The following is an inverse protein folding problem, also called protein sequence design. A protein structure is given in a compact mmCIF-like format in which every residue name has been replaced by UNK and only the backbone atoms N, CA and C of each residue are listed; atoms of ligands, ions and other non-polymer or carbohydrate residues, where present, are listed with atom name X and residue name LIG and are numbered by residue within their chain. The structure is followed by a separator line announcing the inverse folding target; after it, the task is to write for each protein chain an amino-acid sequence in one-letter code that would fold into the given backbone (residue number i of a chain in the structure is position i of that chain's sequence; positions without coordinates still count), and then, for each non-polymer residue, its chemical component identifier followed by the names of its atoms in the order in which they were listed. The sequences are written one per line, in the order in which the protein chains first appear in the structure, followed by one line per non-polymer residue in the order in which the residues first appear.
data_IF_751133251862
#
_entry.id   IF_751133251862
#
_cell.length_a   1.000
_cell.length_b   1.000
_cell.length_c   1.000
_cell.angle_alpha   90.00
_cell.angle_beta   90.00
_cell.angle_gamma   90.00
#
_symmetry.space_group_name_H-M   'P 1'
#
loop_
_entity.id
_entity.type
_entity.pdbx_description
1 polymer ?
#
# COMPACT_ATOMS: atom_id res chain seq x y z
N UNK A 1 5.37 29.54 3.34
CA UNK A 1 4.25 29.08 4.43
C UNK A 1 4.10 30.79 4.64
N UNK A 2 2.55 31.07 4.66
CA UNK A 2 1.74 32.45 4.80
C UNK A 2 2.13 32.66 6.24
N UNK A 3 1.58 33.95 6.64
CA UNK A 3 1.54 34.57 7.91
C UNK A 3 0.67 34.89 8.29
N UNK A 4 -0.01 34.79 9.76
CA UNK A 4 -0.86 35.57 10.08
C UNK A 4 -1.67 37.00 9.97
N UNK A 5 -0.59 37.60 9.33
CA UNK A 5 -0.29 39.12 9.49
C UNK A 5 -1.49 40.01 7.76
N UNK A 6 -1.88 40.78 8.06
CA UNK A 6 -2.45 41.97 7.32
C UNK A 6 -1.45 42.60 6.59
N UNK A 7 -1.32 42.41 5.01
CA UNK A 7 -0.61 43.26 4.20
C UNK A 7 -1.93 44.34 3.48
N UNK A 8 -1.47 45.45 3.63
CA UNK A 8 -2.93 46.18 3.25
C UNK A 8 -4.41 46.12 3.56
N UNK A 9 -4.38 45.43 4.71
CA UNK A 9 -6.10 45.16 4.97
C UNK A 9 -6.59 43.69 4.70
N UNK A 10 -5.65 43.29 3.89
CA UNK A 10 -5.79 42.01 3.34
C UNK A 10 -4.71 40.79 4.11
N UNK A 11 -5.93 39.49 4.68
CA UNK A 11 -4.43 38.61 5.14
C UNK A 11 -3.67 37.66 4.02
N UNK A 12 -2.40 37.39 4.52
CA UNK A 12 -1.18 37.33 3.33
C UNK A 12 -1.41 35.84 2.57
N UNK A 13 -2.53 35.12 3.02
CA UNK A 13 -2.78 33.79 2.40
C UNK A 13 -3.96 34.32 1.36
N UNK A 14 -4.77 34.96 1.46
CA UNK A 14 -5.74 36.01 0.64
C UNK A 14 -5.15 36.71 -0.54
N UNK A 15 -4.12 37.26 -0.28
CA UNK A 15 -3.48 38.29 -0.70
C UNK A 15 -2.32 38.17 -2.25
N UNK A 16 -3.68 38.12 -3.19
CA UNK A 16 -3.51 37.57 -4.91
C UNK A 16 -2.34 38.62 -5.50
N UNK A 17 -2.42 39.34 -4.70
CA UNK A 17 -1.07 40.67 -5.51
C UNK A 17 0.33 40.30 -5.03
N UNK A 18 -0.09 39.90 -3.36
CA UNK A 18 0.97 39.66 -2.57
C UNK A 18 2.04 38.15 -3.46
N UNK A 19 0.98 37.03 -3.57
CA UNK A 19 1.47 36.07 -3.49
C UNK A 19 0.99 35.19 -5.24
N UNK A 20 0.57 36.27 -6.22
CA UNK A 20 0.36 36.07 -7.70
C UNK A 20 1.35 36.44 -8.18
N UNK A 21 0.50 37.99 -7.65
CA UNK A 21 1.49 39.52 -9.05
C UNK A 21 3.01 39.51 -8.59
N UNK A 22 3.25 39.65 -7.51
CA UNK A 22 4.50 39.89 -7.22
C UNK A 22 5.42 38.18 -7.05
N UNK A 23 5.12 37.94 -6.28
CA UNK A 23 6.34 36.18 -5.70
C UNK A 23 6.19 35.56 -6.59
N UNK A 24 5.03 35.26 -7.39
CA UNK A 24 5.09 34.60 -8.76
C UNK A 24 5.24 34.98 -9.62
N UNK A 25 4.63 36.08 -10.10
CA UNK A 25 5.22 36.80 -11.50
C UNK A 25 6.27 37.56 -11.56
N UNK A 26 6.53 38.81 -10.73
CA UNK A 26 8.28 39.49 -10.70
C UNK A 26 9.04 38.65 -10.12
N UNK A 27 8.81 37.88 -8.86
CA UNK A 27 10.09 37.29 -8.37
C UNK A 27 10.36 35.73 -9.44
N UNK A 28 9.12 35.37 -9.66
CA UNK A 28 9.58 34.00 -10.63
C UNK A 28 9.77 33.00 -10.00
N UNK A 29 8.97 32.80 -8.46
CA UNK A 29 8.55 31.75 -7.62
C UNK A 29 7.74 30.67 -8.04
N UNK A 30 8.22 29.56 -8.45
CA UNK A 30 7.83 28.33 -8.75
C UNK A 30 7.31 27.15 -7.70
N UNK A 31 7.56 27.57 -6.58
CA UNK A 31 7.07 26.74 -5.10
C UNK A 31 5.78 27.00 -5.06
N UNK A 32 5.57 25.90 -3.96
CA UNK A 32 3.92 25.70 -3.10
C UNK A 32 3.76 26.95 -2.31
N UNK A 33 2.27 27.64 -1.99
CA UNK A 33 2.38 28.24 -0.53
C UNK A 33 1.21 27.56 -0.07
N UNK A 34 1.51 27.46 1.65
CA UNK A 34 0.79 26.88 1.88
C UNK A 34 0.77 27.91 3.31
N UNK A 35 -0.72 27.81 4.01
CA UNK A 35 -0.94 28.65 5.35
C UNK A 35 -0.52 28.57 6.53
N UNK A 36 -0.56 28.88 7.44
CA UNK A 36 0.15 29.27 9.20
C UNK A 36 -1.16 28.22 9.57
N UNK A 37 -1.08 27.28 10.76
CA UNK A 37 -2.17 26.25 11.29
C UNK A 37 -2.64 26.85 11.68
N UNK A 38 -4.10 26.91 11.58
CA UNK A 38 -5.69 27.53 12.04
C UNK A 38 -6.00 29.34 11.82
N UNK A 39 -5.26 29.54 10.29
CA UNK A 39 -5.29 30.90 9.93
C UNK A 39 -7.07 30.58 10.32
N UNK A 40 -7.66 32.38 10.04
CA UNK A 40 -8.73 32.20 9.48
C UNK A 40 -9.31 32.37 8.40
N UNK A 41 -9.03 32.63 7.53
CA UNK A 41 -8.66 32.87 5.80
C UNK A 41 -9.82 31.86 5.58
N UNK A 42 -10.35 32.58 4.39
CA UNK A 42 -11.64 31.98 3.61
C UNK A 42 -10.74 30.78 2.40
N UNK A 43 -11.03 29.42 2.60
CA UNK A 43 -10.43 28.70 1.45
C UNK A 43 -10.06 29.16 -0.12
N UNK A 44 -12.18 29.32 -0.14
CA UNK A 44 -11.82 30.18 -1.53
C UNK A 44 -10.93 31.03 -2.00
N UNK A 45 -11.03 32.27 -1.45
CA UNK A 45 -10.02 33.64 -1.47
C UNK A 45 -8.72 33.21 -1.49
N UNK A 46 -8.16 31.96 -0.87
CA UNK A 46 -7.04 31.61 -1.00
C UNK A 46 -6.25 30.87 -1.95
N UNK A 47 -7.25 29.88 -2.21
CA UNK A 47 -6.77 29.52 -3.90
C UNK A 47 -7.19 30.79 -4.81
N UNK A 48 -7.97 31.61 -4.90
CA UNK A 48 -7.81 32.55 -5.89
C UNK A 48 -6.62 32.97 -6.05
N UNK A 49 -5.77 33.57 -4.37
CA UNK A 49 -4.51 34.32 -4.16
C UNK A 49 -3.39 33.71 -4.73
N UNK A 50 -4.00 32.29 -4.76
CA UNK A 50 -2.37 31.25 -5.32
C UNK A 50 -1.72 30.41 -3.86
N UNK A 51 -2.67 30.73 -2.83
CA UNK A 51 -2.27 29.86 -2.08
C UNK A 51 -2.61 28.22 -2.23
N UNK A 52 -1.57 27.21 -2.00
CA UNK A 52 -1.97 25.37 -3.11
C UNK A 52 -2.66 24.59 -1.79
N UNK A 53 -1.88 25.36 -0.27
CA UNK A 53 -2.24 24.07 0.95
C UNK A 53 -3.06 25.20 1.64
N UNK A 54 -3.79 24.51 2.28
CA UNK A 54 -4.71 25.57 4.00
C UNK A 54 -4.39 23.97 4.97
N UNK A 55 -3.48 24.51 6.01
CA UNK A 55 -3.12 23.93 7.32
C UNK A 55 -3.91 24.80 8.28
N UNK A 56 -4.64 23.40 9.39
CA UNK A 56 -3.91 22.27 9.15
C UNK A 56 -4.81 21.07 8.31
N UNK A 57 -6.06 21.88 8.20
CA UNK A 57 -7.41 21.10 7.07
C UNK A 57 -7.92 21.75 5.79
N UNK A 58 -8.45 21.25 4.79
CA UNK A 58 -8.91 22.18 4.21
C UNK A 58 -10.51 22.38 4.61
N UNK A 59 -11.27 22.97 3.51
CA UNK A 59 -12.51 23.02 3.53
C UNK A 59 -13.27 22.68 1.83
N UNK A 60 -13.20 21.60 1.93
CA UNK A 60 -13.88 21.19 0.32
C UNK A 60 -15.29 21.49 -0.01
N UNK A 61 -15.78 21.37 1.35
CA UNK A 61 -17.61 22.51 1.01
C UNK A 61 -17.38 23.48 0.85
N UNK A 62 -16.38 24.77 1.49
CA UNK A 62 -16.39 25.70 0.47
C UNK A 62 -15.93 26.11 -0.62
N UNK A 63 -15.19 25.08 -1.19
CA UNK A 63 -14.48 25.11 -2.41
C UNK A 63 -16.11 24.28 -3.53
N UNK A 64 -16.33 23.35 -3.16
CA UNK A 64 -17.39 23.20 -3.55
C UNK A 64 -18.89 24.54 -4.17
N UNK A 65 -18.75 24.76 -2.93
CA UNK A 65 -19.83 25.94 -2.74
C UNK A 65 -19.30 27.54 -3.68
N UNK A 66 -17.99 27.47 -3.77
CA UNK A 66 -17.53 28.96 -4.38
C UNK A 66 -17.02 28.45 -6.19
N UNK A 67 -17.26 27.35 -6.33
CA UNK A 67 -17.26 26.34 -7.77
C UNK A 67 -18.91 26.28 -8.43
N UNK A 68 -19.63 26.10 -7.61
CA UNK A 68 -21.02 26.49 -7.85
C UNK A 68 -21.58 27.70 -8.09
N UNK A 69 -20.91 28.76 -7.18
CA UNK A 69 -21.37 29.96 -7.17
C UNK A 69 -20.79 30.71 -8.11
N UNK A 70 -19.72 29.98 -9.12
CA UNK A 70 -18.77 30.51 -10.12
C UNK A 70 -17.75 31.38 -9.84
N UNK A 71 -17.49 31.41 -8.25
CA UNK A 71 -16.49 32.04 -7.30
C UNK A 71 -14.89 31.84 -7.75
N UNK A 72 -14.58 30.60 -8.42
CA UNK A 72 -13.64 29.58 -8.58
C UNK A 72 -14.47 29.04 -9.53
N UNK A 73 -13.40 29.06 -10.16
CA UNK A 73 -13.25 28.03 -11.86
C UNK A 73 -12.26 26.81 -11.18
N UNK A 74 -12.52 25.60 -11.93
CA UNK A 74 -12.00 24.56 -12.34
C UNK A 74 -10.51 24.78 -12.30
N UNK A 75 -10.25 25.43 -13.56
CA UNK A 75 -8.68 25.64 -13.43
C UNK A 75 -7.84 26.34 -12.10
N UNK A 76 -8.64 27.29 -11.57
CA UNK A 76 -8.18 28.08 -10.19
C UNK A 76 -7.65 26.25 -9.10
N UNK A 77 -8.36 25.23 -9.20
CA UNK A 77 -7.80 24.24 -8.44
C UNK A 77 -7.06 23.40 -9.29
N UNK A 78 -7.32 23.03 -10.35
CA UNK A 78 -6.13 22.69 -11.44
C UNK A 78 -4.65 23.07 -11.22
N UNK A 79 -4.39 24.42 -11.16
CA UNK A 79 -3.70 25.34 -11.19
C UNK A 79 -2.31 25.13 -9.80
N UNK A 80 -3.52 25.04 -8.75
CA UNK A 80 -3.09 24.54 -7.18
C UNK A 80 -2.34 23.17 -7.21
N UNK A 81 -3.16 22.46 -7.40
CA UNK A 81 -2.88 20.76 -8.14
C UNK A 81 -1.88 20.25 -8.68
N UNK A 82 -1.35 21.55 -9.99
CA UNK A 82 -0.37 20.95 -10.69
C UNK A 82 0.78 21.86 -9.71
N UNK A 83 0.83 22.59 -9.23
CA UNK A 83 2.21 23.20 -8.39
C UNK A 83 2.25 22.32 -7.36
N UNK A 84 1.93 21.64 -6.54
CA UNK A 84 1.70 20.76 -5.71
C UNK A 84 2.35 19.17 -6.27
N UNK A 85 1.65 19.08 -7.26
CA UNK A 85 2.75 17.73 -8.42
C UNK A 85 3.76 17.80 -8.29
N UNK A 86 4.20 19.20 -8.90
CA UNK A 86 5.59 19.72 -9.25
C UNK A 86 6.39 19.79 -7.67
N UNK A 87 6.16 20.11 -6.87
CA UNK A 87 6.94 20.06 -5.58
C UNK A 87 6.57 18.76 -5.06
N UNK A 88 5.68 17.28 -5.17
CA UNK A 88 6.38 16.10 -4.78
C UNK A 88 7.04 15.63 -5.74
N UNK A 89 7.19 15.88 -6.94
CA UNK A 89 8.45 15.35 -8.15
C UNK A 89 9.90 16.20 -7.55
N UNK A 90 9.97 17.24 -7.12
CA UNK A 90 10.81 17.83 -6.75
C UNK A 90 11.31 16.58 -4.94
N UNK A 91 11.10 16.28 -4.65
CA UNK A 91 11.01 15.48 -3.48
C UNK A 91 11.92 14.42 -3.54
N UNK A 92 12.78 14.09 -2.73
CA UNK A 92 13.64 12.85 -2.93
C UNK A 92 13.19 11.89 -2.76
N UNK A 93 12.12 11.55 -1.97
CA UNK A 93 11.37 10.73 -1.47
C UNK A 93 10.14 9.90 -2.97
N UNK A 94 10.18 11.16 -3.57
CA UNK A 94 9.42 10.68 -4.91
C UNK A 94 10.55 9.66 -6.10
N UNK A 95 11.49 10.41 -5.95
CA UNK A 95 12.78 10.21 -6.72
C UNK A 95 13.41 8.61 -6.66
N UNK A 96 13.20 8.35 -4.82
CA UNK A 96 13.83 7.33 -4.24
C UNK A 96 12.77 6.25 -4.25
N UNK A 97 11.25 6.65 -4.21
CA UNK A 97 10.80 5.45 -4.17
C UNK A 97 9.87 5.25 -4.78
N UNK A 98 9.23 6.16 -5.85
CA UNK A 98 8.22 6.08 -7.03
C UNK A 98 9.01 5.72 -8.24
N UNK A 99 10.12 6.88 -8.51
CA UNK A 99 10.87 6.68 -9.93
C UNK A 99 11.95 5.50 -9.76
N UNK A 100 12.74 5.37 -8.81
CA UNK A 100 13.22 4.41 -8.94
C UNK A 100 13.13 3.68 -7.55
N UNK A 101 11.97 2.83 -7.50
CA UNK A 101 11.40 1.78 -6.31
C UNK A 101 12.64 0.38 -6.08
N UNK A 102 13.11 0.43 -4.97
CA UNK A 102 13.72 -0.47 -4.47
C UNK A 102 12.94 -2.18 -4.99
N UNK A 103 13.37 -3.25 -5.57
CA UNK A 103 12.95 -4.17 -6.15
C UNK A 103 13.52 -5.29 -4.83
N UNK A 104 12.36 -6.27 -4.72
CA UNK A 104 12.93 -7.40 -3.65
C UNK A 104 12.87 -7.93 -4.59
N UNK A 105 13.97 -9.30 -4.59
CA UNK A 105 13.81 -10.41 -4.95
C UNK A 105 13.40 -11.67 -4.52
N UNK A 106 12.20 -12.26 -4.96
CA UNK A 106 11.71 -13.71 -4.78
C UNK A 106 12.28 -14.47 -5.14
N UNK A 107 13.01 -15.25 -4.77
CA UNK A 107 13.81 -16.88 -4.81
C UNK A 107 13.16 -18.24 -4.42
N UNK A 108 13.66 -18.70 -4.48
CA UNK A 108 13.05 -20.03 -3.80
C UNK A 108 12.84 -20.01 -2.29
N UNK A 109 13.80 -19.81 -1.28
CA UNK A 109 13.48 -19.37 -0.16
C UNK A 109 13.83 -17.85 -0.06
N UNK A 110 12.57 -16.92 0.29
CA UNK A 110 12.66 -15.64 0.99
C UNK A 110 11.54 -15.09 2.09
N UNK A 111 12.31 -14.33 3.09
CA UNK A 111 11.50 -13.41 3.77
C UNK A 111 11.68 -12.09 3.57
N UNK A 112 10.37 -11.38 3.74
CA UNK A 112 10.03 -9.71 2.80
C UNK A 112 9.60 -9.33 3.85
N UNK A 113 10.10 -8.26 4.36
CA UNK A 113 9.70 -7.41 5.86
C UNK A 113 9.03 -6.66 5.32
N UNK A 114 7.66 -6.27 5.77
CA UNK A 114 6.67 -5.51 5.13
C UNK A 114 6.89 -3.92 5.49
N UNK A 115 7.86 -3.77 6.38
CA UNK A 115 8.15 -2.43 6.79
C UNK A 115 9.30 -1.79 5.76
N UNK A 116 9.71 -2.16 5.05
CA UNK A 116 11.03 -1.78 4.02
C UNK A 116 10.36 -1.69 3.05
N UNK A 117 11.01 -0.38 2.10
CA UNK A 117 11.40 0.07 0.95
C UNK A 117 9.19 0.42 0.45
N UNK A 118 8.46 0.55 1.28
CA UNK A 118 6.93 0.78 0.99
C UNK A 118 6.89 2.11 0.63
N UNK A 119 6.03 2.55 -0.34
CA UNK A 119 4.62 3.39 -0.79
C UNK A 119 3.65 2.42 0.35
N UNK A 120 2.72 3.72 0.97
CA UNK A 120 1.67 3.70 2.50
C UNK A 120 1.11 4.48 2.41
N UNK A 121 -0.37 4.20 2.86
CA UNK A 121 -1.13 4.93 3.34
C UNK A 121 -1.07 5.76 4.65
N UNK A 122 -1.88 6.71 5.20
CA UNK A 122 -1.91 7.53 6.17
C UNK A 122 -1.85 6.85 7.30
N UNK A 123 -2.36 5.56 7.25
CA UNK A 123 -2.47 4.45 8.49
C UNK A 123 -1.56 3.81 9.12
N UNK A 124 -1.09 3.33 7.78
CA UNK A 124 -0.03 2.07 7.67
C UNK A 124 1.16 2.62 8.04
N UNK A 125 2.55 2.25 9.16
CA UNK A 125 3.11 3.03 9.27
C UNK A 125 4.25 2.06 9.76
N UNK A 126 5.64 2.03 9.88
CA UNK A 126 6.70 1.25 10.45
C UNK A 126 6.97 1.24 11.80
N UNK A 127 7.18 0.51 12.97
CA UNK A 127 7.81 0.81 14.02
C UNK A 127 8.48 -0.33 14.35
N UNK A 128 9.10 -0.18 15.30
CA UNK A 128 10.76 -1.03 16.15
C UNK A 128 9.68 -2.64 16.26
N UNK A 129 9.95 -3.46 15.60
CA UNK A 129 9.68 -4.90 16.32
C UNK A 129 10.57 -5.48 17.26
N UNK A 130 9.34 -6.42 18.29
CA UNK A 130 10.09 -7.15 19.28
C UNK A 130 10.22 -8.57 19.08
N UNK A 131 10.07 -8.71 17.63
CA UNK A 131 10.23 -10.17 16.99
C UNK A 131 11.84 -10.56 17.15
N UNK A 132 11.91 -11.94 17.33
CA UNK A 132 13.29 -12.52 17.59
C UNK A 132 14.39 -11.84 16.08
N UNK A 133 13.61 -11.51 14.72
CA UNK A 133 14.62 -10.88 13.60
C UNK A 133 14.90 -9.56 13.89
N UNK A 134 14.35 -8.87 14.99
CA UNK A 134 14.32 -7.29 14.76
C UNK A 134 13.71 -6.50 13.58
N UNK A 135 14.18 -5.75 13.99
CA UNK A 135 14.17 -4.23 12.63
C UNK A 135 12.84 -3.43 12.88
N UNK A 136 12.53 -3.26 12.23
CA UNK A 136 10.57 -3.15 11.86
C UNK A 136 9.83 -3.94 11.42
N UNK A 137 8.70 -3.77 12.18
CA UNK A 137 7.16 -4.43 11.81
C UNK A 137 5.86 -2.70 10.63
N UNK A 138 5.26 -3.45 10.58
CA UNK A 138 4.01 -2.32 9.83
C UNK A 138 3.05 -2.50 11.12
N UNK A 139 3.26 -1.52 11.80
CA UNK A 139 1.81 -0.89 13.26
C UNK A 139 0.34 0.08 12.53
N UNK A 140 -0.36 0.44 12.79
CA UNK A 140 -1.41 1.06 13.23
C UNK A 140 -1.76 0.85 11.54
N UNK A 141 -2.25 -0.37 11.19
CA UNK A 141 -3.22 -0.52 10.04
C UNK A 141 -4.31 -0.86 10.35
N UNK A 142 -4.97 0.05 10.28
CA UNK A 142 -6.47 0.40 9.97
C UNK A 142 -7.19 -0.32 8.87
N UNK A 143 -8.62 -0.49 8.76
CA UNK A 143 -9.53 -1.32 7.67
C UNK A 143 -9.22 0.31 6.66
N UNK A 144 -8.62 -0.17 5.55
CA UNK A 144 -8.44 0.57 4.11
C UNK A 144 -6.97 0.86 3.92
N UNK A 145 -6.18 0.78 5.06
CA UNK A 145 -4.57 1.40 4.76
C UNK A 145 -3.85 0.39 3.62
N UNK A 146 -3.35 0.67 3.17
CA UNK A 146 -2.42 -0.42 2.31
C UNK A 146 -1.02 0.39 2.56
N UNK A 147 0.22 -0.98 1.85
CA UNK A 147 1.33 -0.97 1.66
C UNK A 147 1.72 -1.25 0.19
N UNK A 148 2.75 -0.83 -0.87
CA UNK A 148 2.91 -1.33 -1.84
C UNK A 148 4.59 -1.58 -2.08
N UNK A 149 4.91 -2.75 -2.93
CA UNK A 149 6.15 -2.82 -3.17
C UNK A 149 6.60 -3.58 -4.86
N UNK A 150 7.82 -3.00 -4.99
CA UNK A 150 8.18 -4.18 -6.26
C UNK A 150 8.99 -4.88 -6.03
N UNK A 151 8.33 -5.98 -6.54
CA UNK A 151 9.44 -7.54 -6.65
C UNK A 151 9.48 -8.05 -7.62
N UNK A 152 10.69 -8.31 -7.67
CA UNK A 152 10.83 -9.72 -9.05
C UNK A 152 11.26 -10.90 -8.38
N UNK A 153 10.15 -11.64 -9.20
CA UNK A 153 10.60 -13.18 -8.98
C UNK A 153 11.62 -14.27 -10.01
N UNK A 154 12.25 -14.82 -9.59
CA UNK A 154 13.47 -15.35 -10.08
C UNK A 154 12.64 -16.69 -10.94
N UNK A 155 11.69 -16.95 -10.21
CA UNK A 155 11.23 -18.63 -11.54
C UNK A 155 9.89 -18.55 -11.28
N UNK A 156 8.46 -18.73 -12.55
CA UNK A 156 7.54 -19.17 -11.87
C UNK A 156 7.34 -20.29 -11.02
N UNK A 157 6.20 -20.35 -10.82
CA UNK A 157 5.69 -21.29 -9.83
C UNK A 157 4.54 -21.05 -8.95
N UNK A 158 4.47 -22.14 -8.10
CA UNK A 158 3.60 -22.53 -6.89
C UNK A 158 4.89 -22.08 -5.67
N UNK A 159 3.86 -21.48 -5.15
CA UNK A 159 4.58 -20.63 -3.87
C UNK A 159 3.54 -21.13 -2.20
N UNK A 160 4.17 -21.41 -1.30
CA UNK A 160 3.31 -21.26 -0.42
C UNK A 160 4.12 -19.86 0.29
N UNK A 161 2.59 -18.98 0.55
CA UNK A 161 3.28 -18.17 1.00
C UNK A 161 2.57 -17.83 2.65
N UNK A 162 3.33 -17.41 3.91
CA UNK A 162 3.40 -17.33 5.26
C UNK A 162 3.26 -16.03 5.31
N UNK A 163 2.50 -15.45 6.40
CA UNK A 163 2.58 -14.01 7.21
C UNK A 163 2.92 -13.76 8.70
N UNK A 164 4.05 -13.14 8.97
CA UNK A 164 3.87 -13.36 10.70
C UNK A 164 2.66 -11.70 11.17
N UNK A 165 2.17 -12.25 12.02
CA UNK A 165 1.57 -11.10 12.45
C UNK A 165 1.50 -11.26 14.36
N UNK A 166 0.83 -10.04 14.70
CA UNK A 166 0.85 -10.07 15.97
C UNK A 166 -1.01 -8.97 16.10
N UNK A 167 -1.53 -9.61 16.71
CA UNK A 167 -2.89 -9.16 17.30
C UNK A 167 -3.07 -8.59 18.98
N UNK A 168 -3.56 -7.86 19.35
CA UNK A 168 -3.62 -7.44 20.92
C UNK A 168 -4.77 -8.54 21.60
N UNK A 169 -6.26 -8.30 20.73
CA UNK A 169 -7.35 -8.95 20.94
C UNK A 169 -8.18 -10.05 19.70
N UNK A 170 -6.95 -10.48 19.08
CA UNK A 170 -7.92 -10.85 17.53
C UNK A 170 -8.13 -9.80 16.87
N UNK A 171 -8.38 -10.19 15.69
CA UNK A 171 -9.01 -9.15 14.31
C UNK A 171 -8.21 -8.77 14.05
N UNK A 172 -8.37 -8.08 12.78
CA UNK A 172 -7.33 -7.55 11.68
C UNK A 172 -7.28 -8.38 10.35
N UNK A 173 -7.38 -8.35 9.27
CA UNK A 173 -7.38 -9.09 8.23
C UNK A 173 -6.90 -8.00 6.95
N UNK A 174 -6.09 -8.98 6.23
CA UNK A 174 -5.28 -8.39 4.92
C UNK A 174 -5.35 -9.08 3.77
N UNK A 175 -5.07 -8.79 2.86
CA UNK A 175 -5.26 -9.24 1.13
C UNK A 175 -3.89 -8.94 1.01
N UNK A 176 -3.41 -9.90 -0.19
CA UNK A 176 -2.36 -9.53 -0.67
C UNK A 176 -2.57 -9.47 -2.54
N UNK A 177 -1.79 -8.51 -3.34
CA UNK A 177 -2.12 -8.46 -4.37
C UNK A 177 -0.80 -8.49 -4.90
N UNK A 178 -1.13 -9.57 -6.70
CA UNK A 178 -0.07 -9.20 -7.50
C UNK A 178 -0.35 -8.66 -8.54
N UNK A 179 -0.06 -7.57 -9.46
CA UNK A 179 -0.51 -6.13 -9.94
C UNK A 179 -2.13 -6.36 -9.61
N UNK A 180 -2.58 -6.25 -8.94
CA UNK A 180 -3.92 -5.76 -8.44
C UNK A 180 -4.76 -6.99 -8.44
N UNK A 181 -4.17 -7.80 -8.85
CA UNK A 181 -4.97 -9.07 -8.51
C UNK A 181 -4.64 -9.92 -7.07
N UNK A 182 -5.91 -10.58 -6.07
CA UNK A 182 -5.66 -10.29 -4.59
C UNK A 182 -5.37 -12.20 -5.21
N UNK A 183 -4.00 -12.33 -4.49
CA UNK A 183 -3.38 -14.11 -4.79
C UNK A 183 -3.64 -14.44 -3.45
N UNK A 184 -3.60 -14.16 -1.78
CA UNK A 184 -4.03 -14.54 -0.58
C UNK A 184 -4.60 -13.61 0.18
N UNK A 185 -5.34 -14.05 1.11
CA UNK A 185 -6.16 -13.47 2.02
C UNK A 185 -5.34 -13.82 3.33
N UNK A 186 -5.50 -13.17 4.71
CA UNK A 186 -5.35 -13.49 5.78
C UNK A 186 -5.49 -13.19 6.76
N UNK A 187 -6.14 -13.43 7.83
CA UNK A 187 -6.88 -13.25 9.18
C UNK A 187 -6.20 -13.04 10.43
N UNK A 188 -5.64 -12.00 11.02
CA UNK A 188 -4.91 -12.23 12.62
C UNK A 188 -5.49 -13.09 13.53
N UNK A 189 -4.54 -13.39 14.23
CA UNK A 189 -5.24 -14.55 15.70
C UNK A 189 -5.03 -13.48 16.43
N UNK A 190 -5.67 -13.87 17.68
CA UNK A 190 -5.60 -12.86 19.41
C UNK A 190 -3.87 -13.71 19.88
N UNK A 191 -3.34 -12.81 19.52
CA UNK A 191 -1.76 -13.41 20.20
C UNK A 191 -1.85 -12.19 21.68
N UNK A 192 -2.56 -11.69 22.18
CA UNK A 192 -2.59 -11.25 23.63
C UNK A 192 -1.82 -9.98 23.68
N UNK A 193 -1.06 -9.39 22.30
CA UNK A 193 -0.28 -8.21 22.34
C UNK A 193 0.38 -7.53 20.88
N UNK A 194 0.16 -6.21 21.12
CA UNK A 194 1.07 -5.64 19.46
C UNK A 194 1.70 -6.03 19.11
N UNK A 195 3.21 -6.72 19.92
CA UNK A 195 4.49 -7.32 19.22
C UNK A 195 4.31 -8.37 20.16
N UNK A 196 3.35 -9.69 20.25
CA UNK A 196 3.23 -10.81 20.33
C UNK A 196 3.14 -11.44 19.11
N UNK A 197 3.82 -12.20 18.84
CA UNK A 197 4.33 -12.42 17.28
C UNK A 197 4.01 -13.74 16.78
N UNK A 198 2.70 -14.53 15.69
CA UNK A 198 2.68 -15.53 15.28
C UNK A 198 3.05 -15.84 13.88
N UNK A 199 3.00 -16.93 13.52
CA UNK A 199 3.25 -16.95 12.06
C UNK A 199 1.67 -17.44 11.38
N UNK A 200 0.87 -17.14 10.41
CA UNK A 200 -0.46 -17.76 10.42
C UNK A 200 0.09 -18.33 9.27
N UNK A 201 -0.91 -19.86 8.97
CA UNK A 201 -0.90 -20.73 8.26
C UNK A 201 -0.79 -20.35 6.52
N UNK A 202 -0.12 -21.44 6.32
CA UNK A 202 0.27 -20.90 4.73
C UNK A 202 -0.51 -20.90 3.30
N UNK A 203 -0.73 -20.04 2.42
CA UNK A 203 -1.71 -20.12 1.64
C UNK A 203 -0.53 -20.70 0.43
N UNK A 204 -1.01 -21.50 -0.76
CA UNK A 204 -0.51 -21.47 -1.86
C UNK A 204 -1.16 -20.54 -2.74
N UNK A 205 0.55 -19.61 -3.35
CA UNK A 205 -0.01 -19.34 -4.47
C UNK A 205 0.45 -19.47 -5.64
N UNK A 206 0.02 -18.66 -7.21
CA UNK A 206 0.97 -18.50 -8.09
C UNK A 206 1.66 -17.65 -8.99
N UNK A 207 2.69 -17.75 -8.61
CA UNK A 207 3.53 -16.36 -9.07
C UNK A 207 4.24 -16.52 -10.89
N UNK A 208 4.09 -16.22 -11.62
CA UNK A 208 4.90 -15.63 -13.00
C UNK A 208 6.08 -14.98 -12.84
N UNK A 209 7.59 -15.60 -13.37
CA UNK A 209 8.87 -14.44 -13.23
C UNK A 209 8.63 -13.26 -13.93
N UNK A 210 9.76 -12.57 -13.39
CA UNK A 210 9.53 -11.18 -13.22
C UNK A 210 8.98 -10.09 -12.32
N UNK A 211 8.95 -8.69 -12.76
CA UNK A 211 9.00 -7.79 -12.10
C UNK A 211 7.21 -7.47 -11.97
N UNK A 212 6.62 -7.58 -10.83
CA UNK A 212 5.66 -7.82 -10.29
C UNK A 212 5.26 -6.74 -8.99
N UNK A 213 3.92 -5.43 -9.05
CA UNK A 213 3.50 -5.22 -7.86
C UNK A 213 2.89 -5.90 -7.10
N UNK A 214 3.54 -6.08 -5.85
CA UNK A 214 3.09 -6.45 -4.80
C UNK A 214 2.40 -5.59 -3.93
N UNK A 215 1.43 -6.01 -3.29
CA UNK A 215 0.52 -4.51 -2.66
C UNK A 215 -0.47 -5.58 -1.25
N UNK A 216 -0.28 -4.92 -0.28
CA UNK A 216 -0.86 -5.61 0.96
C UNK A 216 -2.00 -4.52 1.78
N UNK A 217 -3.11 -4.93 1.35
CA UNK A 217 -4.57 -4.14 1.74
C UNK A 217 -4.86 -4.30 2.58
N UNK A 218 -5.39 -3.74 3.84
CA UNK A 218 -5.45 -4.00 5.21
C UNK A 218 -7.38 -3.83 5.12
N UNK A 219 -8.12 -5.29 5.28
CA UNK A 219 -9.40 -5.43 4.77
C UNK A 219 -10.24 -4.97 6.55
N UNK A 220 -9.72 -5.54 7.56
CA UNK A 220 -9.74 -5.43 8.70
C UNK A 220 -8.72 -4.11 10.01
N UNK A 221 -9.09 -3.51 10.04
CA UNK A 221 -8.13 -3.24 11.62
C UNK A 221 -8.10 -4.12 12.85
N UNK A 222 -6.58 -4.29 13.55
CA UNK A 222 -6.65 -5.09 15.02
C UNK A 222 -5.14 -5.66 14.66
N UNK A 223 -4.24 -5.79 13.55
CA UNK A 223 -3.26 -6.73 13.17
C UNK A 223 -2.09 -5.75 12.94
N UNK A 224 -0.59 -6.28 13.65
CA UNK A 224 0.72 -5.86 13.14
C UNK A 224 1.55 -6.77 12.06
N UNK A 225 1.85 -6.28 11.34
CA UNK A 225 2.70 -7.54 10.02
C UNK A 225 3.56 -7.04 9.68
N UNK A 226 4.83 -8.13 10.46
CA UNK A 226 6.22 -8.49 10.75
C UNK A 226 6.81 -8.49 8.77
N UNK A 227 6.55 -9.96 8.36
CA UNK A 227 7.10 -10.11 7.39
C UNK A 227 6.06 -11.39 6.88
N UNK A 228 6.39 -11.29 5.25
CA UNK A 228 5.88 -12.12 4.59
C UNK A 228 6.78 -13.45 4.28
N UNK A 229 6.32 -14.48 4.06
CA UNK A 229 7.95 -15.68 3.77
C UNK A 229 7.04 -16.41 2.66
N UNK A 230 7.71 -16.38 1.15
CA UNK A 230 7.63 -17.23 0.01
C UNK A 230 8.51 -17.94 0.40
N UNK A 231 7.84 -19.33 -0.28
CA UNK A 231 8.91 -20.60 -0.67
C UNK A 231 8.22 -21.54 -1.60
N UNK A 232 9.12 -21.52 -2.17
CA UNK A 232 8.74 -21.78 -3.87
C UNK A 232 8.98 -23.63 -3.75
N UNK A 233 7.25 -24.14 -4.07
CA UNK A 233 7.46 -25.69 -4.33
C UNK A 233 8.59 -25.80 -5.17
N UNK A 234 9.19 -27.52 -5.00
CA UNK A 234 10.30 -27.87 -5.44
C UNK A 234 9.79 -28.46 -6.70
N UNK A 235 10.13 -28.21 -7.78
CA UNK A 235 9.70 -29.06 -9.37
C UNK A 235 9.24 -30.37 -9.06
N UNK A 236 9.91 -31.18 -8.09
CA UNK A 236 9.45 -32.55 -7.84
C UNK A 236 7.85 -32.57 -7.54
N UNK A 237 7.65 -31.80 -6.34
CA UNK A 237 6.51 -31.69 -5.73
C UNK A 237 5.65 -31.41 -6.37
N UNK A 238 5.33 -30.42 -7.42
CA UNK A 238 4.88 -29.99 -8.59
C UNK A 238 4.20 -30.66 -9.63
N UNK A 239 5.33 -31.75 -9.88
CA UNK A 239 5.50 -32.76 -10.68
C UNK A 239 4.67 -34.40 -10.33
N UNK A 240 4.31 -34.34 -8.95
CA UNK A 240 4.43 -35.29 -8.59
C UNK A 240 2.24 -34.86 -7.91
N UNK A 241 2.31 -34.25 -7.84
CA UNK A 241 0.60 -33.11 -7.67
C UNK A 241 -0.08 -33.27 -9.15
N UNK A 242 1.04 -33.34 -10.36
CA UNK A 242 -0.06 -33.30 -11.71
C UNK A 242 -0.14 -34.65 -11.39
N UNK A 243 1.15 -35.80 -11.61
CA UNK A 243 0.79 -37.06 -11.74
C UNK A 243 -0.34 -37.87 -10.68
N UNK A 244 -0.13 -37.35 -9.83
CA UNK A 244 -1.61 -37.61 -8.63
C UNK A 244 -2.95 -37.23 -9.04
N UNK A 245 -2.83 -35.53 -9.60
CA UNK A 245 -4.62 -35.21 -10.64
C UNK A 245 -4.52 -36.17 -11.55
N UNK A 246 -3.62 -36.80 -12.47
CA UNK A 246 -3.83 -36.94 -13.51
C UNK A 246 -4.38 -38.96 -13.03
N UNK A 247 -4.13 -39.65 -12.36
CA UNK A 247 -4.35 -40.93 -11.60
C UNK A 247 -5.54 -40.57 -11.08
N UNK A 248 -6.01 -39.76 -10.29
CA UNK A 248 -6.85 -39.45 -9.54
C UNK A 248 -8.48 -39.48 -10.39
N UNK A 249 -8.29 -38.82 -11.58
CA UNK A 249 -9.33 -38.38 -12.74
C UNK A 249 -9.46 -39.26 -13.38
N UNK A 250 -8.21 -40.84 -13.59
CA UNK A 250 -8.44 -41.68 -14.27
C UNK A 250 -9.52 -42.58 -14.42
N UNK A 251 -10.23 -42.72 -15.86
CA UNK A 251 -11.20 -44.17 -16.04
C UNK A 251 -10.90 -45.24 -15.56
N UNK A 252 -11.32 -45.60 -14.72
CA UNK A 252 -10.92 -47.21 -14.05
C UNK A 252 -12.13 -48.00 -14.58
N UNK A 253 -13.15 -47.90 -15.74
CA UNK A 253 -14.17 -48.82 -15.74
C UNK A 253 -13.78 -49.97 -16.39
N UNK A 254 -12.48 -49.85 -17.24
CA UNK A 254 -11.60 -51.08 -18.00
C UNK A 254 -11.01 -52.23 -16.55
N UNK A 255 -10.67 -51.58 -15.56
CA UNK A 255 -10.19 -52.44 -14.71
C UNK A 255 -11.15 -53.64 -13.57
N UNK A 256 -10.61 -54.30 -13.16
CA UNK A 256 -10.71 -55.38 -11.94
C UNK A 256 -11.05 -54.21 -10.72
N UNK A 257 -12.52 -54.29 -10.56
CA UNK A 257 -13.20 -53.92 -9.11
C UNK A 257 -11.42 -53.75 -8.32
N UNK A 258 -11.24 -55.27 -7.86
CA UNK A 258 -9.77 -55.11 -6.86
C UNK A 258 -8.75 -54.58 -7.64
N UNK A 259 -8.34 -54.12 -8.61
CA UNK A 259 -7.15 -53.51 -8.66
C UNK A 259 -7.81 -51.87 -8.94
N UNK A 260 -8.70 -51.61 -9.22
CA UNK A 260 -9.20 -50.03 -9.05
C UNK A 260 -9.71 -49.93 -7.78
N UNK A 261 -9.82 -50.78 -6.70
CA UNK A 261 -9.42 -50.27 -5.49
C UNK A 261 -8.49 -50.08 -4.82
N UNK A 262 -7.63 -51.05 -4.85
CA UNK A 262 -6.33 -51.01 -5.21
C UNK A 262 -5.48 -49.83 -5.51
N UNK A 263 -5.84 -49.24 -6.47
CA UNK A 263 -5.02 -48.19 -6.58
C UNK A 263 -5.92 -46.90 -6.05
N UNK A 264 -7.24 -46.90 -6.16
CA UNK A 264 -7.97 -45.64 -4.96
C UNK A 264 -7.28 -45.46 -3.66
N UNK A 265 -6.97 -46.73 -2.71
CA UNK A 265 -6.46 -47.13 -1.74
C UNK A 265 -5.18 -46.27 -1.91
N UNK A 266 -4.14 -46.81 -2.64
CA UNK A 266 -2.61 -46.61 -2.72
C UNK A 266 -3.13 -44.63 -3.15
N UNK A 267 -3.88 -43.85 -3.92
CA UNK A 267 -3.99 -42.90 -3.71
C UNK A 267 -4.68 -41.93 -2.76
N UNK A 268 -5.18 -42.64 -1.81
CA UNK A 268 -6.00 -42.15 -0.69
C UNK A 268 -4.65 -42.29 0.19
N UNK A 269 -3.76 -42.57 0.37
CA UNK A 269 -2.44 -42.83 0.81
C UNK A 269 -1.14 -42.10 0.59
N UNK A 270 -1.46 -41.37 -0.48
CA UNK A 270 -0.04 -40.16 -1.06
C UNK A 270 -0.42 -38.88 -0.91
#
# INVERSE_FOLDING_TARGET
MTSYNFLNGIETSENKDLLTNITRGEWGYEGIFMTDWGNNSNHAREVLAGNDVKMPSGSPATLKAALKKGILKRSDLEDCAERLVKMIMKVNIFKEKILNPVTVDIGDDTYFKAAENILWSQTARGENTSDEDGGKDLGYCDAGAWTQYQINVAKSGTYSLSARSASNAGGGAFDILADGTKIASFKAVNTGGWQKWTTLEAQQIKLEAGVHTLRIEFTESGSNLNWLHFVRQSEYIENLEKLYKAWASQDLSEYTAESAETMRTALAAA
#
